data_IF_851991596527
#
_entry.id   IF_851991596527
#
_cell.length_a   1.000
_cell.length_b   1.000
_cell.length_c   1.000
_cell.angle_alpha   90.00
_cell.angle_beta   90.00
_cell.angle_gamma   90.00
#
_symmetry.space_group_name_H-M   'P 1'
#
loop_
_entity.id
_entity.type
_entity.pdbx_description
1 polymer ?
#
# COMPACT_ATOMS: atom_id res chain seq x y z
N UNK A 1 -7.72 -28.49 -2.76
CA UNK A 1 -8.06 -27.02 -2.98
C UNK A 1 -9.29 -26.53 -3.21
N UNK A 2 -9.67 -25.25 -2.10
CA UNK A 2 -11.26 -25.08 -2.27
C UNK A 2 -11.49 -24.15 -4.09
N UNK A 3 -12.42 -24.83 -4.42
CA UNK A 3 -12.95 -24.04 -5.63
C UNK A 3 -13.46 -22.66 -5.54
N UNK A 4 -13.10 -21.70 -4.78
CA UNK A 4 -13.73 -20.38 -5.15
C UNK A 4 -14.13 -19.74 -6.17
N UNK A 5 -15.05 -19.60 -6.72
CA UNK A 5 -15.81 -18.78 -7.43
C UNK A 5 -16.05 -17.48 -7.16
N UNK A 6 -15.20 -16.75 -8.50
CA UNK A 6 -14.86 -14.99 -8.15
C UNK A 6 -16.18 -14.56 -9.29
N UNK A 7 -16.79 -13.50 -8.41
CA UNK A 7 -17.73 -12.91 -9.40
C UNK A 7 -16.85 -11.34 -10.01
N UNK A 8 -17.30 -12.31 -11.73
CA UNK A 8 -16.60 -10.58 -12.01
C UNK A 8 -17.23 -9.52 -12.17
N UNK A 9 -16.44 -8.71 -12.36
CA UNK A 9 -17.17 -7.31 -11.93
C UNK A 9 -17.53 -6.93 -13.32
N UNK A 10 -18.74 -6.83 -13.64
CA UNK A 10 -19.53 -6.16 -15.07
C UNK A 10 -19.52 -4.69 -14.70
N UNK A 11 -19.90 -3.96 -14.09
CA UNK A 11 -19.58 -2.26 -14.36
C UNK A 11 -18.45 -1.61 -14.52
N UNK A 12 -17.99 -0.96 -15.68
CA UNK A 12 -17.26 0.01 -15.98
C UNK A 12 -17.01 0.99 -15.00
N UNK A 13 -17.71 1.53 -14.24
CA UNK A 13 -17.50 2.70 -13.44
C UNK A 13 -16.89 1.69 -11.92
N UNK A 14 -17.71 0.55 -11.53
CA UNK A 14 -16.86 0.09 -10.33
C UNK A 14 -15.19 -0.19 -10.67
N UNK A 15 -15.33 -1.15 -11.95
CA UNK A 15 -13.78 -1.28 -12.38
C UNK A 15 -13.17 -0.01 -11.92
N UNK A 16 -13.60 0.96 -12.65
CA UNK A 16 -12.84 2.06 -12.70
C UNK A 16 -12.34 2.66 -11.38
N UNK A 17 -13.95 2.73 -10.39
CA UNK A 17 -13.69 2.93 -9.10
C UNK A 17 -12.71 1.84 -7.98
N UNK A 18 -12.20 0.92 -8.86
CA UNK A 18 -11.26 0.12 -7.86
C UNK A 18 -10.26 1.02 -8.52
N UNK A 19 -9.47 0.62 -9.39
CA UNK A 19 -8.47 0.89 -9.89
C UNK A 19 -7.83 2.42 -9.78
N UNK A 20 -8.94 3.37 -9.60
CA UNK A 20 -8.50 4.42 -8.50
C UNK A 20 -7.81 4.32 -7.11
N UNK A 21 -8.14 3.32 -6.68
CA UNK A 21 -7.37 2.58 -5.50
C UNK A 21 -6.31 2.08 -5.44
N UNK A 22 -6.13 1.68 -6.15
CA UNK A 22 -4.59 0.51 -6.67
C UNK A 22 -3.62 1.43 -6.62
N UNK A 23 -2.82 0.82 -6.21
CA UNK A 23 -0.76 1.56 -5.44
C UNK A 23 -0.17 0.25 -6.17
N UNK A 24 1.27 0.56 -6.22
CA UNK A 24 2.39 -0.01 -6.14
C UNK A 24 3.20 0.23 -4.42
N UNK A 25 3.89 -0.75 -4.78
CA UNK A 25 5.14 -0.26 -3.90
C UNK A 25 5.61 1.00 -3.30
N UNK A 26 5.36 1.06 -1.85
CA UNK A 26 6.03 3.13 -1.52
C UNK A 26 7.40 2.64 -1.37
N UNK A 27 8.23 3.41 -2.46
CA UNK A 27 9.73 3.59 -2.15
C UNK A 27 10.09 4.93 -2.33
N UNK A 28 10.45 4.88 -0.74
CA UNK A 28 10.92 6.55 -0.14
C UNK A 28 12.30 6.88 0.23
N UNK A 29 12.55 7.48 0.04
CA UNK A 29 14.14 8.15 0.93
C UNK A 29 13.89 9.74 1.71
N UNK A 30 13.73 9.37 3.20
CA UNK A 30 13.97 10.51 3.68
C UNK A 30 14.40 10.81 4.87
N UNK A 31 15.52 9.80 4.73
CA UNK A 31 17.03 10.50 5.28
C UNK A 31 17.92 9.80 3.90
N UNK A 32 18.56 11.38 3.84
CA UNK A 32 19.21 11.16 2.67
C UNK A 32 20.97 9.81 2.87
N UNK A 33 21.32 10.73 4.18
CA UNK A 33 22.78 10.33 4.50
C UNK A 33 22.81 9.60 6.09
N UNK A 34 22.78 8.55 6.77
CA UNK A 34 23.29 8.00 7.55
C UNK A 34 24.19 7.05 7.61
N UNK A 35 25.57 7.91 8.65
CA UNK A 35 26.79 6.70 8.85
C UNK A 35 26.60 5.84 10.33
N UNK A 36 27.19 4.71 10.36
CA UNK A 36 27.09 3.92 11.28
C UNK A 36 29.02 4.79 11.97
N UNK A 37 28.54 4.39 13.52
CA UNK A 37 29.86 4.70 14.50
C UNK A 37 29.45 3.80 15.57
N UNK A 38 30.12 2.48 15.77
CA UNK A 38 30.46 1.43 16.36
C UNK A 38 30.78 0.94 16.96
N UNK A 39 31.65 -0.15 18.05
CA UNK A 39 33.32 -0.39 18.38
C UNK A 39 33.21 -1.72 17.63
N UNK A 40 32.54 -1.92 16.00
CA UNK A 40 32.88 -2.97 15.32
C UNK A 40 33.46 -2.39 13.96
N UNK A 41 33.35 -1.27 13.96
CA UNK A 41 34.12 -0.36 12.80
C UNK A 41 35.60 -0.13 12.65
N UNK A 42 36.19 -0.21 11.80
CA UNK A 42 37.40 0.21 11.52
C UNK A 42 37.82 1.47 12.08
N UNK A 43 36.90 2.38 11.51
CA UNK A 43 36.57 3.76 12.20
C UNK A 43 35.83 4.31 13.02
N UNK A 44 35.93 3.18 14.05
CA UNK A 44 35.17 3.78 15.49
C UNK A 44 35.86 5.22 15.97
N UNK A 45 34.77 5.99 16.32
CA UNK A 45 35.09 7.43 17.12
C UNK A 45 34.59 7.06 18.29
N UNK A 46 35.20 6.68 19.64
CA UNK A 46 35.09 6.67 20.66
C UNK A 46 34.30 7.99 21.49
N UNK A 47 34.99 9.52 20.67
CA UNK A 47 34.59 10.67 21.24
C UNK A 47 33.17 11.01 20.24
N UNK A 48 32.74 10.25 19.69
CA UNK A 48 30.86 10.38 18.94
C UNK A 48 30.79 9.41 19.41
N UNK A 49 28.71 9.59 19.69
CA UNK A 49 28.13 8.74 20.19
C UNK A 49 27.75 7.58 19.09
N UNK A 50 27.72 5.94 20.17
CA UNK A 50 27.35 4.72 19.44
C UNK A 50 26.01 5.19 18.19
N UNK A 51 26.42 4.82 16.92
CA UNK A 51 25.25 4.58 15.81
C UNK A 51 25.19 3.11 15.50
N UNK A 52 23.88 2.04 15.26
CA UNK A 52 24.04 1.15 14.68
C UNK A 52 22.90 1.94 13.32
N UNK A 53 23.44 0.77 12.45
CA UNK A 53 22.17 0.79 10.91
C UNK A 53 21.19 -0.63 11.14
N UNK A 54 20.06 -0.52 11.22
CA UNK A 54 19.47 -1.43 10.90
C UNK A 54 18.41 -1.86 9.76
N UNK A 55 18.54 -2.78 9.11
CA UNK A 55 17.86 -3.51 8.43
C UNK A 55 16.89 -4.31 8.80
N UNK A 56 15.87 -3.64 7.92
CA UNK A 56 14.11 -4.98 8.31
C UNK A 56 13.92 -5.14 6.92
N UNK A 57 13.76 -6.44 6.98
CA UNK A 57 13.05 -7.01 5.39
C UNK A 57 12.08 -7.95 6.22
N UNK A 58 10.84 -8.23 5.25
CA UNK A 58 9.52 -8.63 5.69
C UNK A 58 9.38 -9.73 5.35
N UNK A 59 10.03 -11.16 5.73
CA UNK A 59 9.64 -11.92 4.90
C UNK A 59 8.23 -12.69 4.35
N UNK A 60 8.00 -12.87 2.66
CA UNK A 60 6.91 -13.17 2.38
C UNK A 60 5.98 -12.67 2.16
N UNK A 61 5.90 -10.98 1.96
CA UNK A 61 5.12 -10.17 2.49
C UNK A 61 3.41 -10.41 1.99
N UNK A 62 3.34 -10.28 0.20
CA UNK A 62 2.38 -10.96 -0.07
C UNK A 62 1.85 -11.91 0.20
N UNK A 63 2.59 -12.84 0.62
CA UNK A 63 1.72 -14.18 0.79
C UNK A 63 1.01 -13.97 1.87
N UNK A 64 1.53 -13.32 2.83
CA UNK A 64 0.85 -13.25 4.22
C UNK A 64 -0.72 -12.17 4.04
N UNK A 65 -0.48 -11.01 3.18
CA UNK A 65 -1.38 -10.25 2.55
C UNK A 65 -2.60 -11.29 2.06
N UNK A 66 -2.07 -12.28 0.88
CA UNK A 66 -3.26 -12.85 0.03
C UNK A 66 -3.74 -13.88 0.73
N UNK A 67 -3.21 -14.15 1.95
CA UNK A 67 -3.75 -14.96 3.26
C UNK A 67 -4.77 -14.40 4.04
N UNK A 68 -4.89 -12.97 4.07
CA UNK A 68 -5.96 -12.23 4.54
C UNK A 68 -7.41 -12.50 3.92
N UNK A 69 -8.71 -12.48 4.29
CA UNK A 69 -9.90 -11.83 3.40
C UNK A 69 -9.67 -11.18 2.39
N UNK A 70 -10.39 -11.31 1.40
CA UNK A 70 -10.15 -10.75 0.33
C UNK A 70 -11.66 -11.12 -0.71
N UNK A 71 -11.28 -9.82 -1.60
CA UNK A 71 -13.22 -9.41 -2.04
C UNK A 71 -13.41 -10.83 -2.70
N UNK A 72 -14.65 -11.36 -2.65
CA UNK A 72 -15.17 -12.38 -3.69
C UNK A 72 -16.10 -12.14 -4.19
N UNK A 73 -17.20 -11.69 -3.82
CA UNK A 73 -18.82 -11.85 -4.83
C UNK A 73 -19.82 -10.94 -4.09
N UNK A 74 -20.95 -10.16 -4.75
CA UNK A 74 -21.80 -9.42 -3.83
C UNK A 74 -21.22 -8.10 -4.65
N UNK A 75 -20.78 -7.70 -5.36
CA UNK A 75 -20.11 -6.17 -5.37
C UNK A 75 -21.67 -5.16 -5.62
N UNK A 76 -21.79 -4.04 -4.44
CA UNK A 76 -22.77 -3.20 -4.66
C UNK A 76 -22.37 -1.61 -3.83
N UNK A 77 -23.13 -0.92 -4.62
CA UNK A 77 -22.59 0.23 -4.24
C UNK A 77 -23.62 0.85 -2.81
N UNK A 78 -23.18 1.67 -1.91
CA UNK A 78 -24.27 1.17 -0.79
C UNK A 78 -24.15 3.38 -0.98
N UNK A 79 -25.42 3.57 -0.16
CA UNK A 79 -25.80 5.26 -0.22
C UNK A 79 -24.46 5.81 1.19
N UNK A 80 -24.23 6.94 0.33
CA UNK A 80 -22.72 7.45 1.46
C UNK A 80 -23.13 8.35 2.80
N UNK A 81 -24.24 8.05 2.50
CA UNK A 81 -25.53 8.73 3.92
C UNK A 81 -25.04 7.89 5.25
N UNK A 82 -24.84 6.59 5.05
CA UNK A 82 -24.91 5.40 5.75
C UNK A 82 -23.80 5.55 6.38
N UNK A 83 -22.55 6.17 5.23
CA UNK A 83 -21.09 5.73 6.06
C UNK A 83 -20.49 7.21 6.33
N UNK A 84 -20.00 7.20 8.23
CA UNK A 84 -19.18 8.01 8.75
C UNK A 84 -17.78 7.33 9.33
N UNK A 85 -17.08 8.47 9.95
CA UNK A 85 -15.65 7.49 10.44
C UNK A 85 -16.06 6.75 11.38
N UNK A 86 -16.70 6.92 12.36
CA UNK A 86 -17.16 6.05 13.65
C UNK A 86 -17.97 4.70 13.11
N UNK A 87 -18.58 4.28 11.68
CA UNK A 87 -19.11 2.94 11.08
C UNK A 87 -17.94 2.63 10.24
N UNK A 88 -16.91 3.07 9.76
CA UNK A 88 -15.86 2.62 9.05
C UNK A 88 -15.00 2.03 9.58
N UNK A 89 -14.72 2.58 11.05
CA UNK A 89 -13.67 1.96 11.69
C UNK A 89 -14.34 0.70 12.45
N UNK A 90 -15.63 0.60 12.59
CA UNK A 90 -16.55 -0.85 13.50
C UNK A 90 -16.85 -2.04 12.21
N UNK A 91 -16.23 -1.96 10.82
CA UNK A 91 -16.11 -3.07 10.30
C UNK A 91 -15.46 -3.83 10.75
N UNK A 92 -15.87 -5.71 10.80
CA UNK A 92 -14.74 -6.26 11.64
C UNK A 92 -13.71 -6.88 10.07
N UNK A 93 -12.63 -6.54 10.53
CA UNK A 93 -11.10 -7.15 9.63
C UNK A 93 -11.73 -8.42 9.01
N UNK A 94 -11.89 -9.63 9.93
CA UNK A 94 -11.70 -10.82 9.56
C UNK A 94 -13.89 -11.12 9.31
N UNK A 95 -14.58 -9.96 9.34
CA UNK A 95 -15.94 -9.99 8.84
C UNK A 95 -16.23 -10.82 7.17
N UNK A 96 -17.39 -11.84 7.21
CA UNK A 96 -18.04 -11.87 5.99
C UNK A 96 -17.88 -10.59 4.75
N UNK A 97 -18.36 -9.34 5.41
CA UNK A 97 -18.11 -8.34 4.17
C UNK A 97 -17.41 -7.67 4.72
N UNK A 98 -16.03 -6.85 3.26
CA UNK A 98 -15.55 -5.58 3.33
C UNK A 98 -16.20 -4.27 2.13
N UNK A 99 -15.60 -3.21 2.15
CA UNK A 99 -16.06 -2.54 2.07
C UNK A 99 -14.91 -1.32 1.71
N UNK A 100 -14.61 -0.83 0.18
CA UNK A 100 -14.08 0.29 -0.33
C UNK A 100 -14.84 1.39 -0.27
N UNK A 101 -13.79 2.41 0.08
CA UNK A 101 -14.28 3.65 0.36
C UNK A 101 -13.78 4.93 -0.82
N UNK A 102 -14.64 5.71 -1.32
CA UNK A 102 -14.03 7.12 -1.61
C UNK A 102 -14.46 8.29 -0.76
N UNK A 103 -13.17 8.60 -0.02
CA UNK A 103 -13.45 9.69 1.15
C UNK A 103 -12.47 11.14 0.81
N UNK A 104 -12.60 12.00 1.51
CA UNK A 104 -11.70 13.27 1.70
C UNK A 104 -10.87 12.45 3.10
N UNK A 105 -9.71 13.08 3.23
CA UNK A 105 -8.95 12.53 4.37
C UNK A 105 -7.85 14.12 4.94
N UNK A 106 -8.58 14.19 5.76
CA UNK A 106 -7.55 15.40 6.91
C UNK A 106 -6.36 14.87 7.64
N UNK A 107 -5.30 15.60 6.57
CA UNK A 107 -3.99 14.98 7.72
C UNK A 107 -3.21 16.29 8.84
N UNK A 108 -3.88 16.21 10.28
CA UNK A 108 -3.69 16.80 10.72
C UNK A 108 -2.00 17.34 10.96
N UNK A 109 -1.78 18.82 10.84
CA UNK A 109 -0.64 19.66 11.19
C UNK A 109 -0.07 19.04 12.62
N UNK A 110 -0.45 18.47 13.70
CA UNK A 110 -0.07 17.90 14.85
C UNK A 110 0.98 16.75 14.77
N UNK A 111 0.37 15.78 13.63
CA UNK A 111 1.21 14.25 13.12
C UNK A 111 1.96 14.36 12.45
N UNK A 112 2.43 16.09 11.97
CA UNK A 112 3.56 15.94 10.55
C UNK A 112 4.60 15.93 11.12
N UNK A 113 5.48 16.07 12.17
CA UNK A 113 6.52 15.62 13.10
C UNK A 113 6.90 14.37 12.91
N UNK A 114 5.92 13.30 13.59
CA UNK A 114 5.64 12.17 13.59
C UNK A 114 5.64 11.18 12.48
N UNK A 115 5.16 12.18 11.04
CA UNK A 115 5.06 10.89 10.11
C UNK A 115 5.95 11.39 9.34
N UNK A 116 6.95 12.33 9.41
CA UNK A 116 7.62 13.06 8.55
C UNK A 116 9.00 11.98 7.80
N UNK A 117 8.83 11.15 8.51
CA UNK A 117 9.66 9.94 8.01
C UNK A 117 9.15 9.15 7.23
N UNK A 118 7.86 8.67 7.16
CA UNK A 118 6.80 7.75 6.44
C UNK A 118 5.06 8.20 6.28
N UNK A 119 5.70 9.12 5.52
CA UNK A 119 4.05 10.00 5.21
C UNK A 119 3.05 8.41 4.96
N UNK A 120 1.87 8.76 5.22
CA UNK A 120 0.81 7.49 5.27
C UNK A 120 -0.28 8.28 4.04
N UNK A 121 -1.15 7.10 3.32
CA UNK A 121 -2.00 7.45 2.81
C UNK A 121 -1.27 8.01 1.19
N UNK A 122 -0.39 7.46 0.22
CA UNK A 122 0.13 7.71 -0.51
C UNK A 122 -0.49 8.23 -2.01
N UNK A 123 -0.49 8.88 -2.53
CA UNK A 123 -1.50 9.51 -3.62
C UNK A 123 -0.43 9.11 -5.21
N UNK A 124 -1.15 9.01 -6.18
CA UNK A 124 -0.38 8.98 -7.90
C UNK A 124 -0.66 10.56 -7.64
N UNK A 125 0.43 11.26 -8.17
CA UNK A 125 0.51 12.74 -8.34
C UNK A 125 1.45 12.71 -9.64
N UNK A 126 0.99 14.26 -10.25
CA UNK A 126 2.28 14.60 -11.02
C UNK A 126 2.94 15.79 -10.26
N UNK A 127 4.32 16.22 -10.64
CA UNK A 127 5.15 17.03 -9.70
C UNK A 127 5.48 18.17 -10.77
N UNK A 128 4.88 19.51 -9.78
CA UNK A 128 5.22 20.47 -10.68
C UNK A 128 6.42 20.96 -10.38
N UNK A 129 6.95 22.33 -11.06
CA UNK A 129 7.99 22.27 -10.79
C UNK A 129 7.80 23.52 -9.06
N UNK A 130 7.04 23.56 -8.96
CA UNK A 130 6.20 24.69 -7.83
C UNK A 130 6.14 23.86 -6.59
N UNK A 131 6.24 22.55 -6.53
CA UNK A 131 6.33 21.72 -5.46
C UNK A 131 8.39 21.60 -4.92
N UNK A 132 8.98 21.99 -6.00
CA UNK A 132 10.34 21.42 -5.24
C UNK A 132 10.73 22.58 -4.82
N UNK A 133 11.74 21.70 -3.72
CA UNK A 133 12.26 23.02 -3.14
C UNK A 133 13.57 24.10 -3.87
N UNK A 134 14.20 25.03 -3.52
CA UNK A 134 14.98 25.68 -4.25
C UNK A 134 15.98 25.03 -4.64
N UNK A 135 16.87 24.25 -3.24
CA UNK A 135 17.70 23.16 -3.40
C UNK A 135 17.61 21.78 -4.41
N UNK A 136 16.10 21.44 -5.07
CA UNK A 136 15.82 20.60 -5.69
C UNK A 136 16.14 21.34 -7.47
N UNK A 137 15.76 22.59 -7.53
CA UNK A 137 15.68 23.51 -8.50
C UNK A 137 17.00 23.76 -9.13
N UNK A 138 17.68 23.75 -8.23
CA UNK A 138 19.60 23.85 -8.58
C UNK A 138 20.27 22.93 -9.10
N UNK A 139 19.56 21.83 -8.49
CA UNK A 139 20.20 20.77 -8.82
C UNK A 139 19.81 20.08 -10.36
N UNK A 140 18.49 20.95 -10.34
CA UNK A 140 18.07 20.10 -11.89
C UNK A 140 19.31 20.84 -13.04
N UNK A 141 19.16 22.48 -12.24
CA UNK A 141 19.74 22.98 -13.55
C UNK A 141 21.35 22.76 -14.22
N UNK A 142 22.00 22.23 -12.61
CA UNK A 142 23.25 22.07 -12.51
C UNK A 142 23.78 20.81 -13.17
N UNK A 143 22.73 19.42 -13.01
CA UNK A 143 22.69 18.62 -13.66
C UNK A 143 22.03 18.31 -15.18
N UNK A 144 21.37 18.80 -15.81
CA UNK A 144 20.85 19.50 -16.98
C UNK A 144 19.80 18.16 -16.85
N UNK A 145 19.11 17.86 -15.85
CA UNK A 145 17.94 17.39 -16.14
C UNK A 145 16.48 18.25 -15.87
N UNK A 146 15.67 17.63 -16.87
CA UNK A 146 14.26 18.13 -17.59
C UNK A 146 13.03 17.35 -16.45
N UNK A 147 12.79 18.69 -15.61
CA UNK A 147 11.52 18.09 -14.60
C UNK A 147 10.01 17.78 -15.58
N UNK A 148 9.77 16.46 -15.99
CA UNK A 148 8.83 16.32 -16.99
C UNK A 148 7.79 16.14 -15.72
N UNK A 149 6.59 17.02 -16.05
CA UNK A 149 5.53 16.56 -15.35
C UNK A 149 4.39 15.67 -15.90
N UNK A 150 4.57 15.11 -17.19
CA UNK A 150 4.30 14.44 -17.48
C UNK A 150 3.67 13.20 -17.06
N UNK A 151 4.63 12.42 -16.46
CA UNK A 151 4.42 11.06 -15.25
C UNK A 151 3.98 11.20 -14.02
N UNK A 152 2.88 10.58 -14.04
CA UNK A 152 2.58 10.50 -12.31
C UNK A 152 3.24 9.21 -11.49
N UNK A 153 3.63 10.07 -10.17
CA UNK A 153 4.49 9.37 -9.22
C UNK A 153 3.84 8.90 -8.10
N UNK A 154 4.04 7.72 -6.94
CA UNK A 154 3.24 7.24 -6.64
C UNK A 154 4.15 8.22 -5.31
N UNK A 155 3.38 8.64 -4.46
CA UNK A 155 3.88 9.71 -3.59
C UNK A 155 3.68 9.77 -1.83
N UNK A 156 4.34 9.61 -1.14
CA UNK A 156 4.00 9.95 0.38
C UNK A 156 4.18 11.64 0.42
N UNK A 157 2.74 11.99 0.96
CA UNK A 157 2.79 13.13 1.25
C UNK A 157 1.98 13.49 2.92
N UNK A 158 2.48 15.00 3.09
CA UNK A 158 1.47 15.21 4.36
C UNK A 158 0.53 16.05 4.31
N UNK A 159 0.12 16.07 3.16
CA UNK A 159 -1.40 17.09 2.61
C UNK A 159 -2.55 16.26 3.11
N UNK A 160 -3.85 16.84 2.64
CA UNK A 160 -4.88 16.63 2.81
C UNK A 160 -5.02 15.57 1.63
N UNK A 161 -6.01 14.72 2.12
CA UNK A 161 -6.23 13.69 0.22
C UNK A 161 -7.58 14.17 0.30
N UNK A 162 -7.90 14.03 -1.00
CA UNK A 162 -9.78 14.23 -1.83
C UNK A 162 -9.74 13.35 -2.55
N UNK A 163 -10.81 12.54 -2.64
CA UNK A 163 -11.35 11.59 -2.89
C UNK A 163 -10.62 10.76 -3.26
N UNK A 164 -9.83 10.11 -1.94
CA UNK A 164 -8.73 9.11 -2.02
C UNK A 164 -9.69 7.61 -1.61
N UNK A 165 -9.82 7.05 -2.77
CA UNK A 165 -10.33 5.44 -2.73
C UNK A 165 -8.73 4.69 -2.06
N UNK A 166 -9.59 3.60 -0.73
CA UNK A 166 -9.28 3.25 -0.48
C UNK A 166 -9.94 1.86 0.63
N UNK A 167 -9.10 0.74 0.59
CA UNK A 167 -10.17 -0.16 1.72
C UNK A 167 -10.18 -0.23 3.30
N UNK A 168 -11.25 -0.20 3.56
CA UNK A 168 -11.61 0.11 4.74
C UNK A 168 -10.55 -0.48 6.24
N UNK A 169 -9.83 -1.41 5.94
CA UNK A 169 -9.01 -1.80 6.47
C UNK A 169 -7.54 -0.90 6.46
N UNK A 170 -7.11 0.29 5.34
CA UNK A 170 -6.19 1.10 5.19
C UNK A 170 -6.83 2.12 5.92
N UNK A 171 -8.05 2.78 5.80
CA UNK A 171 -8.74 3.76 6.54
C UNK A 171 -8.51 4.02 7.78
N UNK A 172 -8.93 2.51 8.84
CA UNK A 172 -9.21 2.44 10.11
C UNK A 172 -7.33 2.48 10.49
N UNK A 173 -6.55 1.96 9.59
CA UNK A 173 -4.67 2.19 10.07
C UNK A 173 -4.80 4.08 9.75
N UNK A 174 -5.21 4.70 9.08
CA UNK A 174 -5.09 5.92 8.75
C UNK A 174 -5.67 6.52 10.26
N UNK A 175 -6.74 6.03 10.73
CA UNK A 175 -7.31 6.55 11.50
C UNK A 175 -6.69 6.41 13.33
N UNK A 176 -6.66 5.20 13.37
CA UNK A 176 -5.31 4.98 14.19
C UNK A 176 -3.87 5.77 14.80
N UNK A 177 -3.40 6.11 13.00
CA UNK A 177 -1.96 7.13 12.89
C UNK A 177 -2.64 8.57 13.02
N UNK A 178 -3.64 8.89 12.69
CA UNK A 178 -4.07 10.07 13.48
C UNK A 178 -5.22 10.75 12.18
N UNK A 179 -5.14 10.66 11.12
CA UNK A 179 -5.94 10.87 10.13
C UNK A 179 -7.09 11.01 10.15
N UNK A 180 -7.75 12.32 9.78
CA UNK A 180 -9.75 11.88 9.81
C UNK A 180 -10.38 12.11 8.91
N UNK A 181 -11.15 11.58 8.69
CA UNK A 181 -12.33 11.08 7.61
C UNK A 181 -12.73 12.00 7.64
N UNK A 182 -13.39 12.93 6.62
CA UNK A 182 -14.00 14.02 6.17
C UNK A 182 -15.32 14.16 5.87
N UNK A 183 -15.35 13.42 4.78
CA UNK A 183 -16.27 13.13 3.57
C UNK A 183 -15.97 11.72 3.32
N UNK A 184 -17.71 11.42 3.15
CA UNK A 184 -17.74 9.82 2.31
C UNK A 184 -18.41 10.09 1.04
N UNK A 185 -17.78 10.22 -0.42
CA UNK A 185 -18.49 10.47 -1.33
C UNK A 185 -19.24 9.09 -2.12
N UNK A 186 -19.02 7.85 -1.71
CA UNK A 186 -18.90 6.88 -2.39
C UNK A 186 -18.64 5.79 -1.43
N UNK A 187 -19.52 4.52 -1.01
CA UNK A 187 -19.20 2.96 -0.54
C UNK A 187 -19.77 2.34 -1.85
N UNK A 188 -18.41 0.86 -1.95
CA UNK A 188 -18.19 -0.05 -1.96
C UNK A 188 -18.37 -1.41 -1.39
N UNK A 189 -19.56 -2.06 -1.18
CA UNK A 189 -19.43 -3.56 -0.08
C UNK A 189 -19.11 -4.29 -0.62
N UNK A 190 -19.02 -5.27 -0.83
CA UNK A 190 -18.64 -6.76 -0.94
C UNK A 190 -18.28 -7.90 -0.16
N UNK A 191 -18.69 -9.26 -0.20
CA UNK A 191 -18.49 -10.35 0.29
C UNK A 191 -17.20 -10.59 0.48
N UNK A 192 -16.00 -11.38 1.35
CA UNK A 192 -14.83 -11.40 1.62
C UNK A 192 -14.71 -12.60 2.11
N UNK A 193 -13.82 -13.52 2.02
CA UNK A 193 -13.14 -14.43 2.72
C UNK A 193 -11.66 -14.57 2.40
N UNK A 194 -10.62 -15.73 3.27
CA UNK A 194 -9.73 -16.02 2.95
C UNK A 194 -9.56 -17.15 2.06
N UNK A 195 -9.99 -16.62 1.16
CA UNK A 195 -10.39 -18.34 -0.09
C UNK A 195 -9.38 -18.23 -0.77
N UNK A 196 -7.83 -17.40 -0.52
CA UNK A 196 -6.53 -17.99 -1.15
C UNK A 196 -5.78 -18.76 0.13
N UNK A 197 -6.00 -18.35 1.20
CA UNK A 197 -5.28 -18.68 2.45
C UNK A 197 -4.71 -20.21 2.35
N UNK A 198 -5.62 -20.99 1.97
CA UNK A 198 -5.68 -22.47 1.78
C UNK A 198 -4.52 -22.72 1.02
N UNK A 199 -4.39 -22.31 -0.41
CA UNK A 199 -3.56 -22.70 -1.09
C UNK A 199 -1.98 -21.64 -0.89
N UNK A 200 -1.93 -20.58 -0.52
CA UNK A 200 -0.95 -19.71 0.62
C UNK A 200 -0.01 -20.72 1.21
N UNK A 201 -0.96 -21.49 1.74
CA UNK A 201 -0.56 -21.95 2.97
C UNK A 201 0.14 -23.63 2.57
N UNK A 202 -0.78 -23.81 1.33
CA UNK A 202 0.03 -25.20 0.73
C UNK A 202 1.39 -24.90 0.35
N UNK A 203 1.65 -23.78 -0.48
CA UNK A 203 2.89 -23.73 -1.29
C UNK A 203 3.76 -23.50 -0.37
N UNK A 204 3.70 -22.58 1.00
CA UNK A 204 4.92 -22.35 2.16
C UNK A 204 5.07 -23.83 2.82
N UNK A 205 3.98 -24.67 2.90
CA UNK A 205 4.60 -25.94 3.31
C UNK A 205 5.44 -27.09 2.56
N UNK A 206 4.63 -26.81 1.16
CA UNK A 206 5.78 -27.38 0.33
C UNK A 206 7.07 -26.52 -0.20
N UNK A 207 7.29 -25.60 0.11
CA UNK A 207 8.89 -24.88 -0.04
C UNK A 207 9.31 -25.30 1.23
N UNK A 208 8.77 -25.80 2.33
CA UNK A 208 9.89 -26.16 3.68
C UNK A 208 10.26 -27.24 3.30
N UNK A 209 9.17 -28.31 2.79
CA UNK A 209 9.78 -29.80 2.31
C UNK A 209 10.40 -30.25 1.62
N UNK A 210 11.09 -28.91 0.32
CA UNK A 210 11.16 -28.95 -1.03
C UNK A 210 13.29 -28.77 -0.04
N UNK A 211 14.14 -30.12 -1.12
CA UNK A 211 15.05 -29.70 -0.64
C UNK A 211 15.98 -29.15 -1.63
N UNK A 212 15.66 -29.53 -2.99
CA UNK A 212 16.21 -29.23 -3.91
C UNK A 212 16.12 -27.02 -3.85
N UNK A 213 17.14 -26.31 -4.58
CA UNK A 213 16.81 -25.05 -4.85
C UNK A 213 15.34 -24.55 -5.84
N UNK A 214 15.73 -25.55 -6.70
CA UNK A 214 14.54 -25.39 -8.13
C UNK A 214 12.92 -25.64 -7.55
N UNK A 215 12.61 -26.87 -6.69
CA UNK A 215 11.36 -26.64 -6.15
C UNK A 215 11.30 -25.63 -5.04
N UNK A 216 12.28 -24.81 -4.22
CA UNK A 216 11.91 -23.75 -3.41
C UNK A 216 11.45 -23.08 -4.24
N UNK A 217 12.42 -22.60 -5.56
CA UNK A 217 11.68 -21.40 -6.42
C UNK A 217 10.62 -21.59 -6.99
N UNK A 218 9.91 -22.83 -7.69
CA UNK A 218 8.95 -23.06 -7.87
C UNK A 218 7.73 -23.01 -7.28
N UNK A 219 7.73 -23.15 -5.63
CA UNK A 219 6.80 -22.99 -4.66
C UNK A 219 6.42 -21.38 -4.69
N UNK A 220 7.62 -20.82 -4.53
CA UNK A 220 8.10 -19.21 -4.21
C UNK A 220 7.09 -18.35 -5.82
N UNK A 221 7.72 -18.65 -7.06
CA UNK A 221 6.87 -18.59 -7.96
C UNK A 221 5.72 -18.78 -7.99
N UNK A 222 5.11 -19.50 -8.07
CA UNK A 222 3.37 -19.88 -7.55
C UNK A 222 2.58 -18.64 -6.82
N UNK A 223 3.15 -18.73 -5.62
CA UNK A 223 2.75 -17.43 -4.39
C UNK A 223 3.14 -16.49 -5.90
N UNK A 224 3.90 -15.84 -6.19
CA UNK A 224 3.86 -14.64 -6.68
C UNK A 224 3.33 -14.18 -8.19
N UNK A 225 3.50 -14.94 -8.66
CA UNK A 225 2.27 -15.48 -10.00
C UNK A 225 0.91 -14.98 -10.03
N UNK A 226 0.05 -15.74 -8.74
CA UNK A 226 -0.87 -15.29 -7.94
C UNK A 226 -1.35 -14.18 -8.35
N UNK A 227 -0.54 -13.21 -7.18
CA UNK A 227 -0.49 -11.71 -7.34
C UNK A 227 -0.37 -10.31 -8.56
N UNK A 228 0.44 -10.82 -9.31
CA UNK A 228 0.76 -10.70 -10.73
C UNK A 228 -0.51 -11.01 -11.63
N UNK A 229 -1.15 -11.60 -11.43
CA UNK A 229 -2.30 -12.47 -12.42
C UNK A 229 -3.43 -11.31 -12.10
N UNK A 230 -3.58 -11.28 -10.36
CA UNK A 230 -5.26 -10.94 -9.85
C UNK A 230 -4.95 -9.21 -10.21
N UNK A 231 -3.79 -8.86 -10.18
CA UNK A 231 -3.44 -7.05 -10.57
C UNK A 231 -3.35 -6.78 -12.07
N UNK A 232 -3.51 -8.26 -12.78
CA UNK A 232 -3.64 -7.84 -13.72
C UNK A 232 -4.63 -7.65 -14.84
N UNK A 233 -4.18 -6.02 -15.39
CA UNK A 233 -5.06 -4.90 -16.19
C UNK A 233 -5.66 -5.80 -17.57
N UNK A 234 -6.94 -6.18 -17.49
CA UNK A 234 -7.78 -6.51 -18.99
C UNK A 234 -7.71 -5.70 -20.02
N UNK A 235 -6.45 -5.21 -20.55
CA UNK A 235 -5.92 -5.05 -21.90
C UNK A 235 -7.07 -5.96 -22.72
N UNK A 236 -7.45 -5.89 -23.52
CA UNK A 236 -8.09 -6.63 -24.79
C UNK A 236 -6.82 -7.52 -25.22
N UNK A 237 -6.76 -9.05 -25.13
CA UNK A 237 -6.29 -9.63 -26.45
C UNK A 237 -6.66 -9.32 -27.92
#
# INVERSE_FOLDING_TARGET
>A
MPKAKLELIQDPNMYLFLEQGIRGGISTITKRYAQANNKYMSNFDPSNPSKYIMYFDVNNLYCWAMSQALPLENFKYESPELWNEENIIQIPDEGDTGSVFKVDLEYPEEIHDNHNCLPVAAEKMKINKAMLSSYQLNLSDKLGFKISGSNSKLIPNLSNKSKYVAHFRNLKLYKELGLRITHVFAALSFKQSPWLESYIRYNIEQRIKAKISFEKNFFELMNNAVFGKTNWRTGPT
#
